data_IF_799742709716
#
_entry.id   IF_799742709716
#
_cell.length_a   1.000
_cell.length_b   1.000
_cell.length_c   1.000
_cell.angle_alpha   90.00
_cell.angle_beta   90.00
_cell.angle_gamma   90.00
#
_symmetry.space_group_name_H-M   'P 1'
#
loop_
_entity.id
_entity.type
_entity.pdbx_description
1 polymer ?
#
# COMPACT_ATOMS: atom_id res chain seq x y z
N UNK A 1 -26.47 -51.38 0.82
CA UNK A 1 -27.09 -49.60 0.06
C UNK A 1 -27.24 -48.59 1.28
N UNK A 2 -27.55 -48.44 2.67
CA UNK A 2 -27.54 -47.76 3.58
C UNK A 2 -26.13 -46.73 3.18
N UNK A 3 -24.77 -47.27 3.54
CA UNK A 3 -23.29 -46.86 3.45
C UNK A 3 -23.04 -46.53 2.55
N UNK A 4 -23.33 -46.86 1.48
CA UNK A 4 -22.79 -46.35 0.03
C UNK A 4 -23.57 -45.05 -0.23
N UNK A 5 -24.71 -44.86 0.14
CA UNK A 5 -25.34 -43.52 0.22
C UNK A 5 -25.05 -42.47 1.14
N UNK A 6 -24.38 -42.46 1.76
CA UNK A 6 -24.23 -42.25 3.54
C UNK A 6 -22.65 -41.17 3.15
N UNK A 7 -21.96 -42.16 2.23
CA UNK A 7 -20.78 -41.95 1.69
C UNK A 7 -20.82 -41.20 0.57
N UNK A 8 -21.58 -41.43 -0.52
CA UNK A 8 -22.00 -40.18 -1.57
C UNK A 8 -22.78 -39.11 -0.74
N UNK A 9 -23.53 -39.15 -0.49
CA UNK A 9 -23.79 -37.88 0.38
C UNK A 9 -22.86 -36.85 1.10
N UNK A 10 -21.93 -37.56 1.63
CA UNK A 10 -20.51 -36.75 2.69
C UNK A 10 -19.81 -35.87 1.16
N UNK A 11 -19.59 -37.00 0.29
CA UNK A 11 -18.75 -35.95 -0.75
C UNK A 11 -19.52 -35.29 -1.67
N UNK A 12 -20.57 -35.15 -1.59
CA UNK A 12 -21.54 -34.16 -2.09
C UNK A 12 -21.52 -33.05 -1.47
N UNK A 13 -21.73 -33.12 -0.67
CA UNK A 13 -21.73 -32.27 0.75
C UNK A 13 -20.37 -31.36 1.25
N UNK A 14 -19.69 -32.06 0.89
CA UNK A 14 -18.42 -31.52 0.31
C UNK A 14 -17.46 -31.08 -0.68
N UNK A 15 -18.29 -31.40 -2.04
CA UNK A 15 -17.92 -30.56 -3.18
C UNK A 15 -18.72 -29.38 -3.30
N UNK A 16 -20.34 -29.55 -2.66
CA UNK A 16 -20.85 -28.73 -2.32
C UNK A 16 -20.31 -27.10 -1.42
N UNK A 17 -19.62 -27.33 -0.48
CA UNK A 17 -18.76 -26.63 0.78
C UNK A 17 -18.20 -26.30 -0.21
N UNK A 18 -16.69 -26.84 -0.74
CA UNK A 18 -15.80 -26.41 -1.85
C UNK A 18 -16.20 -25.60 -2.93
N UNK A 19 -17.42 -25.85 -3.43
CA UNK A 19 -18.10 -25.03 -4.54
C UNK A 19 -18.40 -23.40 -4.11
N UNK A 20 -18.74 -23.42 -2.70
CA UNK A 20 -19.48 -22.44 -2.12
C UNK A 20 -17.67 -21.56 -1.81
N UNK A 21 -17.09 -21.73 -0.93
CA UNK A 21 -15.56 -21.48 -0.75
C UNK A 21 -14.67 -21.15 -1.56
N UNK A 22 -15.11 -21.65 -2.78
CA UNK A 22 -13.67 -21.44 -4.22
C UNK A 22 -15.08 -20.26 -5.19
N UNK A 23 -16.13 -20.09 -5.14
CA UNK A 23 -16.57 -18.97 -5.74
C UNK A 23 -16.70 -17.48 -5.12
N UNK A 24 -16.78 -17.57 -3.28
CA UNK A 24 -16.53 -16.78 -2.92
C UNK A 24 -15.39 -15.61 -2.84
N UNK A 25 -16.31 -13.84 -3.97
CA UNK A 25 -15.12 -13.31 -4.08
C UNK A 25 -14.20 -12.93 -2.88
N UNK A 26 -13.06 -12.89 -2.70
CA UNK A 26 -12.40 -12.27 -1.60
C UNK A 26 -12.91 -10.66 -1.38
N UNK A 27 -12.90 -10.58 -0.14
CA UNK A 27 -13.55 -9.06 0.69
C UNK A 27 -11.93 -8.38 0.98
N UNK A 28 -12.64 -7.05 0.82
CA UNK A 28 -11.46 -6.13 1.97
C UNK A 28 -12.18 -4.69 2.55
N UNK A 29 -12.53 -4.35 3.45
CA UNK A 29 -13.30 -3.59 3.79
C UNK A 29 -14.56 -3.82 3.53
N UNK A 30 -14.98 -5.25 4.05
CA UNK A 30 -16.48 -5.39 3.29
C UNK A 30 -16.74 -5.50 2.06
N UNK A 31 -15.85 -5.08 1.00
CA UNK A 31 -16.37 -4.64 -0.60
C UNK A 31 -15.50 -5.93 -1.01
N UNK A 32 -16.92 -7.04 -1.79
CA UNK A 32 -16.45 -7.84 -2.65
C UNK A 32 -15.72 -7.48 -4.13
N UNK A 33 -14.61 -8.58 -3.95
CA UNK A 33 -13.69 -8.12 -5.00
C UNK A 33 -13.30 -8.79 -5.99
N UNK A 34 -13.03 -8.81 -7.39
CA UNK A 34 -12.00 -9.93 -8.02
C UNK A 34 -10.84 -10.16 -6.92
N UNK A 35 -9.79 -11.37 -7.14
CA UNK A 35 -8.98 -12.37 -6.85
C UNK A 35 -7.84 -11.18 -7.44
N UNK A 36 -7.76 -10.52 -8.48
CA UNK A 36 -6.70 -9.55 -8.99
C UNK A 36 -6.71 -8.31 -8.46
N UNK A 37 -7.81 -7.71 -7.78
CA UNK A 37 -8.18 -6.44 -7.41
C UNK A 37 -7.62 -6.50 -5.69
N UNK A 38 -8.09 -7.49 -5.02
CA UNK A 38 -7.65 -7.88 -3.97
C UNK A 38 -5.82 -8.23 -3.94
N UNK A 39 -5.29 -9.17 -4.46
CA UNK A 39 -4.45 -9.47 -4.89
C UNK A 39 -3.47 -8.23 -5.13
N UNK A 40 -3.79 -7.28 -6.18
CA UNK A 40 -3.03 -5.55 -5.98
C UNK A 40 -3.25 -4.92 -4.91
N UNK A 41 -4.30 -4.72 -4.29
CA UNK A 41 -4.48 -4.09 -2.65
C UNK A 41 -3.51 -4.40 -1.59
N UNK A 42 -3.52 -5.93 -1.76
CA UNK A 42 -2.34 -6.79 -0.58
C UNK A 42 -0.92 -6.00 -0.74
N UNK A 43 -1.06 -6.63 -1.97
CA UNK A 43 1.06 -5.59 -3.03
C UNK A 43 1.06 -4.89 -2.64
N UNK A 44 0.22 -3.58 -2.89
CA UNK A 44 0.64 -2.11 -3.01
C UNK A 44 0.67 -1.99 -1.08
N UNK A 45 -0.37 -2.10 -0.33
CA UNK A 45 0.17 -2.20 0.96
C UNK A 45 1.33 -2.47 1.23
N UNK A 46 2.06 -3.65 0.96
CA UNK A 46 3.06 -4.54 1.48
C UNK A 46 4.18 -3.67 0.72
N UNK A 47 3.99 -2.99 -0.47
CA UNK A 47 5.02 -2.21 -1.04
C UNK A 47 5.33 -0.62 0.39
N UNK A 48 4.12 0.15 0.24
CA UNK A 48 3.81 1.03 1.00
C UNK A 48 4.74 0.89 2.52
N UNK A 49 4.40 -0.09 3.33
CA UNK A 49 5.30 -0.87 4.35
C UNK A 49 6.56 -0.87 4.31
N UNK A 50 7.01 -1.03 3.41
CA UNK A 50 8.53 -1.40 2.98
C UNK A 50 9.24 -0.22 2.76
N UNK A 51 8.26 0.79 1.93
CA UNK A 51 8.88 1.73 1.53
C UNK A 51 8.43 2.75 3.08
N UNK A 52 8.09 3.07 3.47
CA UNK A 52 8.20 3.47 5.40
C UNK A 52 9.11 2.79 5.94
N UNK A 53 9.94 1.43 5.96
CA UNK A 53 10.72 0.67 6.38
C UNK A 53 12.27 1.50 5.72
N UNK A 54 12.03 1.57 4.92
CA UNK A 54 13.06 2.04 4.45
C UNK A 54 13.45 3.41 4.54
N UNK A 55 12.38 4.29 4.56
CA UNK A 55 12.46 5.64 4.93
C UNK A 55 12.89 5.68 6.49
N UNK A 56 12.74 5.00 7.08
CA UNK A 56 12.63 4.97 9.17
C UNK A 56 14.66 4.54 8.70
N UNK A 57 14.85 3.76 7.69
CA UNK A 57 16.58 3.73 7.85
C UNK A 57 17.69 4.57 6.99
N UNK A 58 17.00 5.78 6.78
CA UNK A 58 17.29 7.03 6.14
C UNK A 58 18.42 7.66 6.86
N UNK A 59 19.73 7.76 6.39
CA UNK A 59 20.80 7.96 6.98
C UNK A 59 21.41 8.63 6.03
N UNK A 60 21.78 10.17 6.14
CA UNK A 60 22.36 11.05 5.35
C UNK A 60 23.74 10.68 5.16
N UNK A 61 24.82 9.82 6.17
CA UNK A 61 25.89 9.67 5.99
C UNK A 61 26.11 8.56 4.71
N UNK A 62 24.87 7.67 4.51
CA UNK A 62 24.89 6.76 4.53
C UNK A 62 24.28 6.28 2.80
N UNK A 63 24.96 6.87 1.65
CA UNK A 63 24.57 6.77 0.19
C UNK A 63 23.72 5.56 0.20
N UNK A 64 23.78 4.34 0.39
CA UNK A 64 22.87 3.22 0.33
C UNK A 64 21.20 3.41 0.28
N UNK A 65 21.25 4.10 1.59
CA UNK A 65 19.99 4.61 2.07
C UNK A 65 18.69 5.01 1.51
N UNK A 66 19.52 6.12 0.87
CA UNK A 66 18.89 6.91 -0.12
C UNK A 66 18.62 6.52 -1.78
N UNK A 67 19.35 4.99 -1.83
CA UNK A 67 19.11 4.69 -3.22
C UNK A 67 17.93 3.43 -2.87
N UNK A 68 18.21 2.52 -1.74
CA UNK A 68 17.01 2.16 -1.02
C UNK A 68 15.92 2.60 -1.24
N UNK A 69 15.75 3.84 -0.65
CA UNK A 69 14.26 5.09 -0.91
C UNK A 69 13.95 4.69 -2.16
N UNK A 70 14.43 5.09 -3.43
CA UNK A 70 14.38 5.51 -4.94
C UNK A 70 14.05 4.00 -5.17
N UNK A 71 14.72 3.08 -4.96
CA UNK A 71 14.45 1.87 -5.37
C UNK A 71 12.97 1.72 -4.86
N UNK A 72 12.27 1.64 -3.75
CA UNK A 72 11.32 1.02 -3.00
C UNK A 72 10.24 2.37 -3.74
N UNK A 73 10.16 3.39 -3.96
CA UNK A 73 9.14 4.54 -4.14
C UNK A 73 9.27 3.72 -5.83
N UNK A 74 10.03 3.44 -6.99
CA UNK A 74 10.03 3.04 -7.79
C UNK A 74 8.91 1.96 -8.17
N UNK A 75 9.31 0.94 -6.98
CA UNK A 75 8.63 -0.50 -7.02
C UNK A 75 7.18 0.28 -6.49
N UNK A 76 6.59 0.89 -5.84
CA UNK A 76 5.19 1.16 -5.80
C UNK A 76 4.61 1.74 -6.75
N UNK A 77 5.54 2.78 -7.30
CA UNK A 77 4.66 3.07 -8.63
C UNK A 77 4.76 2.29 -9.49
N UNK A 78 5.43 1.33 -10.05
CA UNK A 78 5.16 0.65 -10.74
C UNK A 78 4.24 -0.67 -10.47
N UNK A 79 4.06 -1.08 -9.33
CA UNK A 79 3.15 -1.54 -9.02
C UNK A 79 1.07 -1.24 -9.17
N UNK A 80 1.48 0.03 -8.98
CA UNK A 80 0.36 0.73 -9.00
C UNK A 80 0.09 1.41 -10.00
N UNK A 81 0.53 2.09 -10.66
CA UNK A 81 0.24 2.76 -12.34
C UNK A 81 -0.31 1.99 -13.04
N UNK A 82 -0.07 0.55 -12.83
CA UNK A 82 -0.76 -0.14 -14.26
C UNK A 82 -1.90 0.06 -15.07
N UNK A 83 -3.20 0.20 -13.85
CA UNK A 83 -4.38 0.74 -14.33
C UNK A 83 -4.60 2.13 -13.84
N UNK A 84 -3.89 2.87 -13.88
CA UNK A 84 -4.07 4.23 -13.41
C UNK A 84 -4.69 5.39 -15.33
N UNK A 85 -5.45 6.53 -14.48
CA UNK A 85 -4.87 7.06 -15.65
C UNK A 85 -3.77 8.02 -15.80
N UNK A 86 -3.78 8.56 -17.12
CA UNK A 86 -2.48 9.28 -17.12
C UNK A 86 -2.38 10.39 -15.62
N UNK A 87 -3.24 10.92 -15.86
CA UNK A 87 -3.27 11.51 -14.27
C UNK A 87 -3.51 11.77 -13.02
N UNK A 88 -3.83 10.25 -12.87
CA UNK A 88 -3.94 9.88 -11.37
C UNK A 88 -2.16 8.96 -11.38
N UNK A 89 -1.55 8.33 -12.41
CA UNK A 89 -0.53 7.84 -12.70
C UNK A 89 0.43 8.98 -12.10
N UNK A 90 0.61 10.23 -12.69
CA UNK A 90 1.01 11.49 -12.79
C UNK A 90 1.24 11.88 -11.16
N UNK A 91 -0.18 12.00 -10.86
CA UNK A 91 -0.33 12.16 -9.33
C UNK A 91 0.90 11.73 -8.47
N UNK A 92 0.58 10.25 -8.46
CA UNK A 92 1.26 8.64 -7.87
C UNK A 92 2.78 9.48 -8.09
N UNK A 93 3.19 9.52 -9.22
CA UNK A 93 4.80 10.07 -9.57
C UNK A 93 4.91 11.23 -8.56
N UNK A 94 4.31 12.09 -8.60
CA UNK A 94 4.60 13.16 -7.86
C UNK A 94 4.37 13.75 -6.34
N UNK A 95 3.58 12.23 -6.04
CA UNK A 95 3.90 12.01 -4.43
C UNK A 95 4.99 11.71 -3.94
N UNK A 96 5.91 11.08 -5.08
CA UNK A 96 7.51 10.68 -4.51
C UNK A 96 8.45 11.50 -5.14
N UNK A 97 8.06 11.89 -6.25
CA UNK A 97 9.01 12.83 -7.04
C UNK A 97 8.99 14.11 -6.99
N UNK A 98 7.33 14.84 -6.90
CA UNK A 98 7.31 15.91 -7.40
C UNK A 98 8.13 17.26 -6.57
N UNK A 99 8.19 18.49 -6.66
CA UNK A 99 8.56 19.30 -5.94
C UNK A 99 8.69 19.10 -4.01
N UNK A 100 7.62 18.09 -3.92
CA UNK A 100 7.12 18.25 -2.96
C UNK A 100 6.76 16.67 -2.51
N UNK A 101 7.32 15.80 -3.48
CA UNK A 101 7.45 14.36 -3.32
C UNK A 101 8.54 13.96 -2.31
N UNK A 102 8.05 12.95 -1.61
CA UNK A 102 8.89 11.98 -0.04
C UNK A 102 10.21 11.69 -0.72
N UNK A 103 10.79 11.25 -1.88
CA UNK A 103 12.12 11.34 -2.28
C UNK A 103 12.64 12.70 -2.55
N UNK A 104 11.98 13.50 -3.09
CA UNK A 104 12.75 15.07 -3.40
C UNK A 104 13.18 15.18 -1.69
N UNK A 105 11.98 15.29 -0.90
CA UNK A 105 12.21 15.99 0.50
C UNK A 105 13.25 15.23 1.32
N UNK A 106 13.45 13.62 0.73
CA UNK A 106 14.51 13.17 1.65
C UNK A 106 16.04 13.15 0.88
N UNK A 107 16.02 13.84 -0.32
CA UNK A 107 17.28 13.69 -1.14
C UNK A 107 17.71 15.59 -0.51
N UNK A 108 16.90 16.54 -0.62
CA UNK A 108 17.17 17.67 0.03
C UNK A 108 17.51 17.75 1.71
N UNK A 109 16.57 16.78 2.81
CA UNK A 109 17.55 16.34 3.56
C UNK A 109 18.92 15.65 3.15
N UNK A 110 19.07 14.82 2.64
CA UNK A 110 20.30 14.16 2.39
C UNK A 110 21.46 15.52 2.06
N UNK A 111 20.86 16.40 0.90
CA UNK A 111 22.22 17.42 0.55
C UNK A 111 22.37 18.30 1.67
N UNK A 112 21.01 18.59 2.29
CA UNK A 112 21.43 19.51 3.95
C UNK A 112 22.26 18.73 4.99
N UNK A 113 22.63 17.63 4.79
CA UNK A 113 23.48 17.34 6.37
C UNK A 113 22.58 16.58 6.93
N UNK A 114 21.35 16.32 6.74
CA UNK A 114 20.46 16.05 8.05
C UNK A 114 19.59 14.65 8.02
N UNK A 115 19.20 14.18 9.39
CA UNK A 115 18.26 13.18 9.22
C UNK A 115 16.90 13.60 8.84
N UNK A 116 15.49 12.19 8.74
CA UNK A 116 13.98 12.92 8.83
C UNK A 116 13.50 12.85 10.44
N UNK A 117 13.64 14.43 10.56
CA UNK A 117 13.67 14.44 12.03
C UNK A 117 11.95 15.08 11.77
N UNK A 118 11.01 15.01 13.20
CA UNK A 118 9.61 15.66 13.03
C UNK A 118 9.42 16.42 12.00
N UNK A 119 9.78 17.86 11.70
CA UNK A 119 9.72 18.57 10.71
C UNK A 119 9.89 18.18 9.59
N UNK A 120 10.54 17.57 9.14
CA UNK A 120 10.74 17.00 7.82
C UNK A 120 9.39 15.51 7.69
N UNK A 121 9.11 15.22 8.59
CA UNK A 121 8.65 13.57 8.54
C UNK A 121 6.61 14.38 8.55
N UNK A 122 6.63 15.09 8.98
CA UNK A 122 5.62 16.16 9.28
C UNK A 122 4.98 16.22 7.31
N UNK A 123 5.52 16.47 6.88
CA UNK A 123 5.99 16.99 5.08
C UNK A 123 5.46 15.52 4.33
N UNK A 124 5.26 14.29 4.98
CA UNK A 124 5.20 13.42 4.06
C UNK A 124 3.41 13.16 4.45
N UNK A 125 2.41 13.78 5.35
CA UNK A 125 1.21 13.10 5.10
C UNK A 125 0.52 13.46 3.92
N UNK A 126 0.44 14.06 4.20
CA UNK A 126 -0.50 14.37 2.57
C UNK A 126 -0.21 13.38 1.13
N UNK A 127 1.21 12.98 1.13
CA UNK A 127 1.62 12.59 0.22
C UNK A 127 1.52 10.92 0.05
N UNK A 128 1.35 10.42 1.48
CA UNK A 128 1.28 9.20 1.64
C UNK A 128 -0.36 8.81 1.72
N UNK A 129 -1.03 9.75 2.05
CA UNK A 129 -2.74 9.91 1.25
C UNK A 129 -3.04 10.35 -0.31
N UNK A 130 -2.01 10.63 -0.78
CA UNK A 130 -2.17 10.60 -2.15
C UNK A 130 -1.95 9.17 -2.34
N UNK A 131 -0.70 8.58 -1.83
CA UNK A 131 -0.13 7.44 -2.75
C UNK A 131 -1.18 6.06 -2.29
N UNK A 132 -1.58 6.03 -0.84
CA UNK A 132 -2.79 5.36 -0.51
C UNK A 132 -4.58 5.23 -1.87
N UNK A 133 -4.27 6.43 -1.56
CA UNK A 133 -5.86 7.23 -2.38
C UNK A 133 -5.26 6.18 -4.13
N UNK A 134 -4.08 6.82 -5.13
CA UNK A 134 -3.85 6.34 -5.91
C UNK A 134 -3.54 4.34 -6.70
N UNK A 135 -3.22 4.21 -5.24
CA UNK A 135 -3.17 2.33 -5.10
C UNK A 135 -4.46 2.20 -5.18
N UNK A 136 -5.87 2.54 -4.27
CA UNK A 136 -6.64 2.24 -4.68
C UNK A 136 -7.40 2.22 -5.83
N UNK A 137 -7.43 3.65 -6.48
CA UNK A 137 -7.86 4.13 -7.74
C UNK A 137 -7.34 3.25 -8.85
N UNK A 138 -6.77 2.67 -9.26
CA UNK A 138 -6.04 1.25 -9.58
C UNK A 138 -6.98 0.13 -9.90
N UNK A 139 -7.91 0.24 -9.01
CA UNK A 139 -8.84 -1.00 -9.16
C UNK A 139 -10.36 -0.69 -9.70
N UNK A 140 -10.78 -1.37 -10.19
CA UNK A 140 -12.34 -1.25 -10.67
C UNK A 140 -13.59 -1.59 -9.70
N UNK A 141 -13.64 -0.60 -8.89
CA UNK A 141 -14.87 -0.30 -8.06
C UNK A 141 -15.40 1.11 -8.03
N UNK A 142 -16.64 1.67 -7.69
CA UNK A 142 -17.18 2.33 -7.64
C UNK A 142 -16.46 3.71 -6.30
N UNK A 143 -17.36 5.18 -6.90
CA UNK A 143 -16.17 6.01 -5.53
C UNK A 143 -16.34 5.39 -4.54
N UNK A 144 -17.62 4.99 -4.08
CA UNK A 144 -18.08 4.68 -2.29
C UNK A 144 -17.03 4.06 -1.86
N UNK A 145 -17.20 2.84 -2.66
CA UNK A 145 -16.11 1.49 -2.58
C UNK A 145 -15.23 2.02 -2.17
N UNK A 146 -14.30 2.36 -3.10
CA UNK A 146 -13.32 2.76 -3.09
C UNK A 146 -12.84 3.99 -1.56
N UNK A 147 -13.43 4.96 -1.31
CA UNK A 147 -13.55 5.58 -0.18
C UNK A 147 -13.37 4.36 0.53
N UNK A 148 -14.45 3.12 1.44
CA UNK A 148 -14.30 2.67 2.22
C UNK A 148 -13.01 1.49 2.10
N UNK A 149 -12.44 1.24 1.22
CA UNK A 149 -11.12 0.68 0.91
C UNK A 149 -10.05 1.40 0.98
N UNK A 150 -10.15 2.96 1.00
CA UNK A 150 -9.26 4.08 1.14
C UNK A 150 -8.82 4.03 2.86
N UNK A 151 -9.87 4.06 3.70
CA UNK A 151 -10.39 4.47 4.87
C UNK A 151 -9.72 3.20 5.84
N UNK A 152 -10.01 1.96 4.59
CA UNK A 152 -9.33 0.76 5.87
C UNK A 152 -7.91 0.45 5.52
N UNK A 153 -7.54 0.49 4.33
CA UNK A 153 -6.32 0.69 3.94
C UNK A 153 -4.90 1.87 5.09
N UNK A 154 -5.67 3.10 5.23
CA UNK A 154 -5.24 4.07 6.10
C UNK A 154 -4.91 3.33 7.31
N UNK A 155 -5.74 2.56 7.64
CA UNK A 155 -5.94 2.30 9.41
C UNK A 155 -5.20 1.11 9.06
N UNK A 156 -4.96 -0.40 8.03
CA UNK A 156 -4.14 -1.13 8.59
C UNK A 156 -2.76 -0.55 7.85
N UNK A 157 -2.50 0.38 7.29
CA UNK A 157 -0.80 0.63 7.37
C UNK A 157 -0.72 1.71 8.49
N UNK A 158 -1.19 2.36 9.10
CA UNK A 158 -0.91 3.31 10.37
C UNK A 158 0.23 4.16 10.09
N UNK A 159 -0.48 5.09 8.64
CA UNK A 159 1.55 5.55 8.37
C UNK A 159 1.58 6.75 9.34
N UNK A 160 0.65 7.20 9.79
CA UNK A 160 0.82 8.49 10.93
C UNK A 160 1.45 8.63 11.65
N UNK A 161 1.22 6.97 12.93
CA UNK A 161 2.13 6.09 13.60
C UNK A 161 3.79 6.20 12.89
N UNK A 162 3.63 5.50 12.14
CA UNK A 162 5.35 5.27 11.51
C UNK A 162 5.69 6.99 11.13
N UNK A 163 5.18 7.91 10.83
CA UNK A 163 5.65 8.74 10.38
C UNK A 163 6.03 10.12 11.70
N UNK A 164 5.28 9.95 12.77
CA UNK A 164 5.68 10.04 14.00
C UNK A 164 7.24 9.75 14.60
N UNK A 165 7.18 7.99 14.34
CA UNK A 165 8.52 7.50 14.89
C UNK A 165 9.59 7.86 13.96
N UNK A 166 9.38 7.78 12.59
CA UNK A 166 10.68 8.30 11.67
C UNK A 166 10.81 9.35 12.56
N UNK A 167 10.10 10.93 12.07
CA UNK A 167 10.63 11.99 13.46
C UNK A 167 10.74 12.03 14.44
N UNK A 168 10.59 11.37 15.95
CA UNK A 168 11.08 11.26 17.00
C UNK A 168 12.62 10.77 17.20
N UNK A 169 12.59 9.39 16.00
CA UNK A 169 13.98 8.88 16.29
C UNK A 169 14.89 9.79 16.07
N UNK A 170 14.89 10.99 15.26
CA UNK A 170 15.90 12.05 15.24
C UNK A 170 15.68 13.42 16.07
N UNK A 171 15.02 13.35 16.83
CA UNK A 171 14.66 14.41 17.72
C UNK A 171 16.06 13.92 18.85
N UNK A 172 16.63 14.67 18.93
CA UNK A 172 17.99 14.99 19.52
C UNK A 172 17.29 16.32 20.71
#
# INVERSE_FOLDING_TARGET
MRKAFLALAAVIIALLVALITFNQQPKYADVSMPQSDYRHLKQSREDIQSFVHVLNQFDYTKPKTMTAIEQQADQVIKHNSKNLSNSDAQALRDAFYGSQGIVTIVQTAKKGHYNIDASVASRFHDRFDTIIMMSVNAINKSSAQRADIVTQMKKDLNIEADIYKIGAKNEE
#
